data_IF_631227342617
#
_entry.id   IF_631227342617
#
_cell.length_a   1.000
_cell.length_b   1.000
_cell.length_c   1.000
_cell.angle_alpha   90.00
_cell.angle_beta   90.00
_cell.angle_gamma   90.00
#
_symmetry.space_group_name_H-M   'P 1'
#
loop_
_entity.id
_entity.type
_entity.pdbx_description
1 polymer ?
#
# COMPACT_ATOMS: atom_id res chain seq x y z
N UNK A 1 6.36 -31.23 8.40
CA UNK A 1 7.42 -31.31 7.28
C UNK A 1 8.31 -30.27 7.97
N UNK A 2 9.63 -30.00 7.96
CA UNK A 2 10.43 -29.17 8.59
C UNK A 2 10.18 -27.76 7.60
N UNK A 3 10.08 -26.61 8.54
CA UNK A 3 9.33 -25.77 7.75
C UNK A 3 10.46 -25.07 7.03
N UNK A 4 11.64 -25.08 7.08
CA UNK A 4 12.32 -24.78 6.38
C UNK A 4 13.47 -25.97 5.28
N UNK A 5 13.19 -25.99 4.30
CA UNK A 5 14.21 -26.66 2.91
C UNK A 5 14.83 -25.32 2.12
N UNK A 6 15.92 -25.73 1.84
CA UNK A 6 16.84 -24.51 1.63
C UNK A 6 16.85 -24.80 0.36
N UNK A 7 16.84 -25.66 -0.17
CA UNK A 7 16.77 -26.38 -1.86
C UNK A 7 15.14 -26.27 -2.29
N UNK A 8 14.48 -26.16 -1.81
CA UNK A 8 13.24 -25.62 -2.55
C UNK A 8 12.72 -24.74 -2.32
N UNK A 9 13.07 -23.64 -1.31
CA UNK A 9 13.20 -22.06 -1.16
C UNK A 9 13.97 -21.59 -2.52
N UNK A 10 14.97 -21.96 -2.82
CA UNK A 10 15.85 -21.53 -4.15
C UNK A 10 15.13 -22.05 -5.14
N UNK A 11 14.31 -22.96 -5.36
CA UNK A 11 13.26 -23.42 -6.54
C UNK A 11 12.34 -22.52 -7.04
N UNK A 12 11.64 -22.36 -5.51
CA UNK A 12 10.39 -21.75 -5.77
C UNK A 12 10.73 -19.81 -6.19
N UNK A 13 12.23 -20.07 -5.88
CA UNK A 13 12.48 -18.59 -6.44
C UNK A 13 13.22 -18.06 -7.30
N UNK A 14 13.62 -19.58 -8.29
CA UNK A 14 14.02 -19.70 -9.25
C UNK A 14 12.89 -20.06 -10.06
N UNK A 15 11.48 -20.25 -9.94
CA UNK A 15 10.63 -20.38 -11.09
C UNK A 15 9.98 -19.65 -10.92
N UNK A 16 9.69 -18.67 -9.51
CA UNK A 16 9.08 -16.97 -10.01
C UNK A 16 10.31 -16.28 -11.06
N UNK A 17 11.28 -16.08 -10.60
CA UNK A 17 12.43 -15.15 -12.24
C UNK A 17 12.28 -16.11 -13.24
N UNK A 18 11.88 -17.15 -13.49
CA UNK A 18 11.35 -17.54 -14.99
C UNK A 18 10.16 -17.34 -15.10
N UNK A 19 8.91 -17.49 -14.65
CA UNK A 19 7.64 -16.78 -15.24
C UNK A 19 8.43 -15.17 -15.14
N UNK A 20 8.98 -14.14 -14.61
CA UNK A 20 9.06 -12.98 -14.53
C UNK A 20 9.64 -12.97 -16.38
N UNK A 21 11.02 -13.90 -16.26
CA UNK A 21 12.00 -13.53 -17.94
C UNK A 21 10.99 -13.86 -18.69
N UNK A 22 9.49 -15.05 -18.62
CA UNK A 22 9.24 -15.34 -19.75
C UNK A 22 7.96 -14.03 -19.96
N UNK A 23 6.97 -13.77 -18.91
CA UNK A 23 6.32 -12.92 -19.01
C UNK A 23 6.80 -11.55 -19.93
N UNK A 24 7.37 -11.19 -19.03
CA UNK A 24 8.06 -9.93 -20.08
C UNK A 24 8.53 -9.85 -21.05
N UNK A 25 9.27 -10.88 -21.32
CA UNK A 25 9.83 -11.20 -22.58
C UNK A 25 8.69 -11.11 -23.78
N UNK A 26 7.86 -12.40 -23.05
CA UNK A 26 6.59 -12.16 -24.24
C UNK A 26 5.91 -11.07 -24.50
N UNK A 27 5.74 -10.62 -23.63
CA UNK A 27 5.28 -8.85 -23.89
C UNK A 27 6.10 -8.08 -24.73
N UNK A 28 7.52 -8.27 -24.72
CA UNK A 28 8.79 -7.61 -25.06
C UNK A 28 8.49 -5.95 -24.11
N UNK A 29 7.82 -6.54 -23.48
CA UNK A 29 8.07 -4.79 -22.20
C UNK A 29 7.48 -5.23 -20.37
N UNK A 30 8.33 -4.30 -19.93
CA UNK A 30 8.29 -4.79 -18.17
C UNK A 30 9.47 -4.45 -18.13
N UNK A 31 9.40 -5.17 -16.51
CA UNK A 31 10.87 -4.60 -15.13
C UNK A 31 11.48 -5.64 -14.39
N UNK A 32 12.27 -6.53 -15.47
CA UNK A 32 12.94 -7.92 -14.57
C UNK A 32 13.28 -7.70 -13.45
N UNK A 33 14.60 -6.59 -13.35
CA UNK A 33 15.43 -5.91 -12.39
C UNK A 33 14.77 -6.19 -10.95
N UNK A 34 14.29 -4.92 -10.64
CA UNK A 34 13.69 -5.16 -9.57
C UNK A 34 13.01 -6.02 -9.18
N UNK A 35 12.53 -6.83 -9.85
CA UNK A 35 11.30 -8.32 -9.58
C UNK A 35 12.42 -9.13 -9.11
N UNK A 36 13.66 -9.35 -9.84
CA UNK A 36 14.89 -10.45 -9.13
C UNK A 36 15.49 -10.15 -8.13
N UNK A 37 15.77 -8.61 -7.63
CA UNK A 37 16.32 -8.30 -6.17
C UNK A 37 15.63 -8.40 -5.20
N UNK A 38 14.53 -8.31 -5.37
CA UNK A 38 13.35 -8.33 -4.22
C UNK A 38 12.94 -9.79 -3.92
N UNK A 39 12.83 -10.79 -4.98
CA UNK A 39 12.22 -12.02 -5.11
C UNK A 39 12.44 -12.47 -4.13
N UNK A 40 13.70 -13.02 -3.41
CA UNK A 40 14.14 -13.83 -2.49
C UNK A 40 13.28 -13.07 -0.92
N UNK A 41 12.89 -11.79 -0.65
CA UNK A 41 12.09 -11.56 0.48
C UNK A 41 10.68 -11.48 -0.06
N UNK A 42 10.25 -11.48 -1.06
CA UNK A 42 8.89 -11.92 -1.45
C UNK A 42 8.38 -12.85 -1.00
N UNK A 43 8.91 -14.42 -2.01
CA UNK A 43 8.77 -15.02 -1.82
C UNK A 43 8.54 -15.88 -0.42
N UNK A 44 9.82 -15.67 0.38
CA UNK A 44 9.82 -15.75 1.89
C UNK A 44 8.68 -15.62 2.60
N UNK A 45 8.55 -14.18 2.43
CA UNK A 45 7.29 -13.64 2.98
C UNK A 45 5.61 -14.06 2.67
N UNK A 46 5.54 -14.59 1.43
CA UNK A 46 4.44 -15.29 1.33
C UNK A 46 4.42 -16.83 1.57
N UNK A 47 5.23 -17.02 1.21
CA UNK A 47 5.48 -18.85 2.01
C UNK A 47 5.28 -18.83 3.38
N UNK A 48 5.94 -17.79 4.45
CA UNK A 48 6.01 -18.07 5.98
C UNK A 48 5.23 -17.06 6.61
N UNK A 49 5.21 -15.96 6.33
CA UNK A 49 4.69 -14.89 7.37
C UNK A 49 3.80 -14.29 6.88
N UNK A 50 3.28 -14.12 6.01
CA UNK A 50 2.27 -13.43 5.01
C UNK A 50 0.80 -14.24 5.18
N UNK A 51 -0.09 -13.30 6.62
CA UNK A 51 -1.55 -14.01 6.71
C UNK A 51 -2.50 -13.61 5.32
N UNK A 52 -2.64 -14.70 4.50
CA UNK A 52 -3.89 -14.47 3.50
C UNK A 52 -4.76 -15.97 2.96
N UNK A 53 -6.17 -15.68 2.32
CA UNK A 53 -6.55 -16.92 2.31
C UNK A 53 -7.08 -16.51 1.15
N UNK A 54 -6.65 -17.31 0.27
CA UNK A 54 -7.06 -17.37 -1.89
C UNK A 54 -8.12 -17.18 -2.10
N UNK A 55 -8.68 -18.42 -1.26
CA UNK A 55 -10.60 -18.62 -1.48
C UNK A 55 -11.11 -17.33 -1.33
N UNK A 56 -10.73 -16.67 -0.18
CA UNK A 56 -11.04 -15.41 0.41
C UNK A 56 -10.45 -14.22 0.58
N UNK A 57 -9.69 -13.84 -0.79
CA UNK A 57 -8.79 -12.70 -0.85
C UNK A 57 -9.23 -10.87 -0.40
N UNK A 58 -10.76 -11.13 -0.10
CA UNK A 58 -11.00 -10.29 0.90
C UNK A 58 -11.43 -10.11 2.35
N UNK A 59 -11.05 -11.27 2.50
CA UNK A 59 -11.06 -11.89 4.35
C UNK A 59 -10.91 -10.23 5.22
N UNK A 60 -11.43 -10.21 6.08
CA UNK A 60 -10.66 -8.40 6.99
C UNK A 60 -9.80 -8.76 7.56
N UNK A 61 -9.64 -10.12 8.46
CA UNK A 61 -8.25 -10.25 9.00
C UNK A 61 -7.30 -10.67 8.35
N UNK A 62 -7.01 -10.89 7.37
CA UNK A 62 -5.87 -10.72 6.29
C UNK A 62 -5.04 -9.65 6.68
N UNK A 63 -3.61 -10.08 6.43
CA UNK A 63 -2.62 -9.13 5.94
C UNK A 63 -2.78 -8.44 4.70
N UNK A 64 -2.02 -7.25 4.66
CA UNK A 64 -1.94 -6.58 3.42
C UNK A 64 -0.60 -6.52 3.06
N UNK A 65 -0.36 -6.95 1.36
CA UNK A 65 1.18 -7.00 1.04
C UNK A 65 0.67 -5.59 -0.17
N UNK A 66 1.71 -4.51 -0.26
CA UNK A 66 1.47 -3.53 -1.08
C UNK A 66 2.68 -3.09 -1.44
N UNK A 67 2.48 -3.47 -2.80
CA UNK A 67 3.64 -3.38 -3.85
C UNK A 67 3.74 -2.26 -4.69
N UNK A 68 4.67 -1.12 -3.75
CA UNK A 68 4.52 0.36 -4.15
C UNK A 68 5.50 0.28 -5.51
N UNK A 69 6.51 -0.72 -5.46
CA UNK A 69 7.26 -0.29 -6.38
C UNK A 69 6.52 -1.08 -7.73
N UNK A 70 5.46 -0.79 -8.25
CA UNK A 70 4.45 -1.22 -8.80
C UNK A 70 4.94 -1.74 -10.79
N UNK A 71 6.01 -1.11 -10.91
CA UNK A 71 6.68 -1.79 -12.00
C UNK A 71 7.29 -2.84 -11.83
N UNK A 72 7.63 -3.35 -10.69
CA UNK A 72 7.46 -4.62 -10.51
C UNK A 72 6.42 -5.78 -10.40
N UNK A 73 5.36 -5.61 -11.06
CA UNK A 73 4.37 -5.96 -10.95
C UNK A 73 4.07 -7.99 -11.13
N UNK A 74 5.20 -8.08 -12.62
CA UNK A 74 5.40 -9.59 -12.66
C UNK A 74 5.61 -10.38 -11.38
N UNK A 75 6.60 -10.09 -10.90
CA UNK A 75 7.00 -10.88 -9.18
C UNK A 75 5.57 -10.86 -8.57
N UNK A 76 4.72 -9.86 -8.00
CA UNK A 76 3.39 -9.68 -7.48
C UNK A 76 2.47 -10.90 -8.31
N UNK A 77 2.79 -10.95 -9.77
CA UNK A 77 1.72 -11.70 -10.36
C UNK A 77 2.06 -13.21 -10.54
N UNK A 78 3.41 -12.86 -10.53
CA UNK A 78 3.93 -14.94 -10.17
C UNK A 78 3.45 -14.96 -8.77
N UNK A 79 3.82 -14.54 -7.29
CA UNK A 79 3.42 -14.67 -5.97
C UNK A 79 1.67 -14.86 -6.26
N UNK A 80 0.86 -14.15 -6.57
CA UNK A 80 -0.49 -14.69 -6.96
C UNK A 80 -0.69 -15.92 -7.59
N UNK A 81 -0.29 -16.12 -8.52
CA UNK A 81 -0.43 -17.35 -9.59
C UNK A 81 0.07 -18.53 -8.15
N UNK A 82 1.23 -18.59 -8.02
CA UNK A 82 1.41 -19.63 -6.83
C UNK A 82 0.60 -19.26 -5.66
N UNK A 83 0.20 -18.50 -5.08
CA UNK A 83 -0.91 -18.50 -4.17
C UNK A 83 -2.36 -19.13 -4.69
N UNK A 84 -2.46 -19.53 -5.87
CA UNK A 84 -3.70 -20.07 -6.73
C UNK A 84 -4.89 -19.67 -6.74
N UNK A 85 -4.37 -17.66 -6.67
CA UNK A 85 -5.27 -16.71 -6.73
C UNK A 85 -5.56 -16.29 -8.29
N UNK A 86 -4.56 -16.67 -9.40
CA UNK A 86 -3.96 -15.71 -10.75
C UNK A 86 -3.65 -17.35 -11.72
N UNK A 87 -4.78 -17.43 -12.86
CA UNK A 87 -4.29 -18.51 -13.44
C UNK A 87 -3.25 -18.53 -14.54
N UNK A 88 -2.07 -19.16 -14.84
CA UNK A 88 -1.13 -19.12 -15.42
C UNK A 88 -1.62 -18.78 -17.03
N UNK A 89 -2.48 -18.67 -17.27
CA UNK A 89 -3.11 -18.33 -18.38
C UNK A 89 -2.68 -16.41 -18.36
N UNK A 90 -3.52 -16.11 -17.46
CA UNK A 90 -3.30 -14.63 -17.37
C UNK A 90 -1.84 -14.04 -17.47
N UNK A 91 -0.75 -14.93 -16.27
CA UNK A 91 0.79 -14.70 -16.73
C UNK A 91 1.19 -14.50 -18.32
N UNK A 92 0.95 -15.08 -18.60
CA UNK A 92 1.04 -15.18 -20.01
C UNK A 92 0.61 -13.95 -21.04
N UNK A 93 -0.45 -13.46 -20.32
CA UNK A 93 -1.10 -12.12 -21.20
C UNK A 93 -0.67 -11.12 -20.55
N UNK A 94 0.26 -10.94 -20.20
CA UNK A 94 0.72 -9.65 -19.32
C UNK A 94 0.96 -8.76 -20.17
N UNK A 95 0.39 -7.55 -19.90
CA UNK A 95 0.13 -6.46 -20.18
C UNK A 95 -0.34 -6.65 -21.77
N UNK A 96 -1.42 -7.63 -21.86
CA UNK A 96 -2.62 -7.52 -22.65
C UNK A 96 -3.62 -6.47 -22.98
N UNK A 97 -4.33 -5.89 -23.19
CA UNK A 97 -5.74 -5.81 -23.30
C UNK A 97 -6.66 -6.67 -23.17
N UNK A 98 -7.23 -6.01 -21.45
CA UNK A 98 -8.61 -7.09 -21.29
C UNK A 98 -7.26 -8.75 -20.59
N UNK A 99 -6.67 -8.37 -20.40
CA UNK A 99 -5.94 -9.42 -19.07
C UNK A 99 -6.22 -8.87 -17.41
N UNK A 100 -5.79 -9.41 -16.60
CA UNK A 100 -5.95 -9.53 -15.09
C UNK A 100 -4.43 -9.57 -14.77
N UNK A 101 -3.24 -8.94 -15.47
CA UNK A 101 -2.02 -8.88 -15.48
C UNK A 101 -2.01 -7.63 -16.07
N UNK A 102 -2.03 -6.00 -15.91
CA UNK A 102 -1.56 -4.69 -16.32
C UNK A 102 0.01 -4.97 -15.99
N UNK A 103 0.10 -3.83 -16.65
CA UNK A 103 1.86 -3.15 -16.74
C UNK A 103 2.20 -3.21 -15.26
N UNK A 104 1.11 -2.23 -14.28
CA UNK A 104 1.35 -2.05 -12.50
C UNK A 104 0.14 -2.76 -12.64
N UNK A 105 0.27 -2.91 -10.74
CA UNK A 105 -1.00 -3.54 -9.68
C UNK A 105 -2.39 -2.75 -10.14
N UNK A 106 -3.73 -3.55 -10.32
CA UNK A 106 -4.62 -2.41 -10.18
C UNK A 106 -5.58 -3.22 -9.54
N UNK A 107 -6.05 -2.83 -8.39
CA UNK A 107 -6.63 -3.41 -7.33
C UNK A 107 -8.44 -3.60 -7.51
N UNK A 108 -8.46 -3.30 -8.33
CA UNK A 108 -10.37 -3.15 -8.39
C UNK A 108 -10.11 -4.48 -10.02
N UNK A 109 -8.79 -4.95 -10.50
CA UNK A 109 -8.90 -5.99 -11.70
C UNK A 109 -8.10 -7.48 -11.29
N UNK A 110 -7.36 -7.22 -10.60
CA UNK A 110 -6.71 -8.13 -9.71
C UNK A 110 -6.82 -8.69 -8.88
N UNK A 111 -7.37 -10.01 -8.96
CA UNK A 111 -7.46 -10.26 -6.84
C UNK A 111 -6.10 -10.74 -6.18
N UNK A 112 -6.43 -9.82 -5.43
CA UNK A 112 -5.32 -10.29 -4.20
C UNK A 112 -4.60 -9.01 -4.19
N UNK A 113 -4.71 -8.37 -5.16
CA UNK A 113 -4.17 -6.71 -5.29
C UNK A 113 -4.75 -5.97 -4.05
N UNK A 114 -3.99 -5.31 -3.30
CA UNK A 114 -4.37 -4.93 -2.37
C UNK A 114 -4.57 -2.76 -2.54
N UNK A 115 -3.47 -2.48 -3.10
CA UNK A 115 -3.54 -1.28 -3.92
C UNK A 115 -3.23 -1.11 -5.48
N UNK A 116 -4.01 -0.05 -6.14
CA UNK A 116 -3.11 0.42 -7.37
C UNK A 116 -1.77 1.05 -7.23
N UNK A 117 -0.62 1.01 -8.03
CA UNK A 117 0.34 1.51 -7.81
C UNK A 117 0.94 1.85 -9.15
N UNK A 118 2.13 2.49 -9.24
CA UNK A 118 3.05 2.19 -10.40
C UNK A 118 3.57 4.30 -9.76
N UNK A 119 2.33 5.22 -9.97
CA UNK A 119 2.92 6.58 -9.32
C UNK A 119 4.08 5.91 -8.48
N UNK A 120 5.27 6.16 -7.97
CA UNK A 120 5.96 6.13 -6.99
C UNK A 120 5.86 6.78 -5.38
N UNK A 121 6.13 6.18 -4.56
CA UNK A 121 6.25 6.54 -2.87
C UNK A 121 4.24 6.70 -2.48
N UNK A 122 3.28 6.52 -3.85
CA UNK A 122 1.98 6.48 -3.54
C UNK A 122 1.59 4.63 -2.35
N UNK A 123 2.31 3.92 -2.86
CA UNK A 123 2.45 2.64 -2.51
C UNK A 123 2.15 2.66 -1.00
N UNK A 124 3.88 3.38 -0.67
CA UNK A 124 3.74 3.40 0.83
C UNK A 124 2.72 4.32 1.50
N UNK A 125 2.49 5.41 1.11
CA UNK A 125 1.55 6.34 1.63
C UNK A 125 0.25 5.84 2.18
N UNK A 126 -0.41 5.12 1.31
CA UNK A 126 -1.23 4.15 1.16
C UNK A 126 -1.13 3.21 2.12
N UNK A 127 -0.40 2.37 2.33
CA UNK A 127 0.25 1.57 3.23
C UNK A 127 -0.18 1.99 4.54
N UNK A 128 0.31 3.33 4.91
CA UNK A 128 0.52 4.22 5.99
C UNK A 128 -1.02 4.25 6.44
N UNK A 129 -1.82 4.56 5.77
CA UNK A 129 -3.00 4.65 6.00
C UNK A 129 -3.94 2.90 6.03
N UNK A 130 -3.59 2.62 5.46
CA UNK A 130 -4.34 0.28 6.23
C UNK A 130 -3.69 0.64 7.11
N UNK A 131 -2.85 0.96 7.39
CA UNK A 131 -2.22 0.81 9.45
C UNK A 131 -2.71 1.16 9.91
N UNK A 132 -3.08 2.36 9.79
CA UNK A 132 -4.02 3.66 10.51
C UNK A 132 -5.54 2.70 10.74
N UNK A 133 -5.99 2.24 9.59
CA UNK A 133 -7.39 2.05 9.51
C UNK A 133 -7.38 0.01 10.22
N UNK A 134 -6.32 -0.49 10.19
CA UNK A 134 -6.46 -1.66 10.85
C UNK A 134 -5.97 -1.59 12.65
N UNK A 135 -5.48 -0.56 13.12
CA UNK A 135 -5.66 0.07 14.59
C UNK A 135 -6.85 0.71 15.20
N UNK A 136 -7.21 1.36 14.49
CA UNK A 136 -8.86 2.02 14.92
C UNK A 136 -9.67 0.73 14.55
N UNK A 137 -9.80 -0.10 13.88
CA UNK A 137 -10.65 -1.08 13.92
C UNK A 137 -10.22 -2.14 14.80
N UNK A 138 -9.40 -2.14 15.53
CA UNK A 138 -8.90 -3.15 16.06
C UNK A 138 -9.31 -2.33 17.87
N UNK A 139 -9.26 -1.00 17.82
CA UNK A 139 -9.75 -0.34 18.91
C UNK A 139 -11.14 0.21 19.31
N UNK A 140 -11.50 -0.24 18.21
CA UNK A 140 -13.39 -0.21 18.01
C UNK A 140 -13.81 -1.64 18.46
N UNK A 141 -13.21 -2.81 18.02
CA UNK A 141 -13.75 -3.47 18.29
C UNK A 141 -13.28 -4.05 19.75
N UNK A 142 -12.44 -3.78 20.69
CA UNK A 142 -12.21 -4.35 21.83
C UNK A 142 -12.99 -2.95 23.11
N UNK A 143 -13.61 -1.91 22.35
CA UNK A 143 -14.49 -0.97 22.72
C UNK A 143 -15.93 -1.56 23.05
N UNK A 144 -16.30 -2.04 21.54
CA UNK A 144 -17.84 -2.86 21.49
C UNK A 144 -17.92 -4.29 22.46
N UNK A 145 -16.79 -4.45 23.16
CA UNK A 145 -16.65 -6.52 23.55
C UNK A 145 -17.00 -7.78 22.66
N UNK A 146 -17.30 -6.93 21.49
CA UNK A 146 -17.58 -7.70 20.14
C UNK A 146 -16.16 -8.33 19.80
N UNK A 147 -16.67 -9.91 19.58
CA UNK A 147 -15.43 -10.75 18.97
C UNK A 147 -14.12 -9.89 18.48
N UNK A 148 -13.26 -10.18 19.23
CA UNK A 148 -11.74 -9.79 19.63
C UNK A 148 -11.57 -10.32 18.24
N UNK A 149 -10.74 -9.14 16.94
CA UNK A 149 -9.67 -9.64 15.96
C UNK A 149 -8.60 -11.11 16.69
N UNK A 150 -8.95 -12.28 15.72
CA UNK A 150 -8.03 -13.11 16.84
C UNK A 150 -6.70 -12.62 16.25
N UNK A 151 -5.91 -11.56 15.74
CA UNK A 151 -4.74 -11.02 15.32
C UNK A 151 -4.84 -9.58 14.84
N UNK A 152 -4.33 -8.60 15.09
CA UNK A 152 -3.42 -7.10 14.16
C UNK A 152 -3.31 -7.80 12.65
N UNK A 153 -3.96 -7.44 11.73
CA UNK A 153 -3.42 -7.16 10.85
C UNK A 153 -2.11 -6.28 10.36
N UNK A 154 -0.65 -7.06 9.71
CA UNK A 154 0.19 -6.47 9.36
C UNK A 154 0.10 -5.60 8.43
N UNK A 155 0.70 -5.02 7.75
CA UNK A 155 0.25 -3.98 6.51
C UNK A 155 1.83 -4.20 6.12
N UNK A 156 2.31 -5.25 4.94
CA UNK A 156 4.00 -5.34 4.30
C UNK A 156 3.89 -4.50 3.21
N UNK A 157 5.31 -3.77 2.94
CA UNK A 157 5.23 -2.80 2.23
C UNK A 157 6.65 -3.27 1.03
N UNK A 158 7.09 -3.24 0.07
CA UNK A 158 7.70 -3.59 -0.88
C UNK A 158 7.65 -2.36 -2.01
N UNK A 159 9.08 -1.54 -1.21
CA UNK A 159 9.57 -0.18 -2.19
C UNK A 159 10.97 -0.56 -2.82
N UNK A 160 11.31 0.28 -3.66
CA UNK A 160 12.83 0.69 -4.19
C UNK A 160 12.72 1.75 -4.08
N UNK A 161 14.29 2.04 -4.57
CA UNK A 161 14.90 3.56 -4.16
C UNK A 161 14.21 4.65 -5.04
N UNK A 162 13.24 4.27 -6.16
CA UNK A 162 12.64 5.88 -6.30
C UNK A 162 11.32 5.68 -5.68
N UNK A 163 10.71 4.92 -4.77
CA UNK A 163 9.57 5.01 -4.11
C UNK A 163 10.13 6.09 -2.81
N UNK A 164 11.22 5.85 -2.21
CA UNK A 164 12.03 6.67 -1.20
C UNK A 164 12.20 7.98 -1.66
N UNK A 165 12.53 8.25 -2.78
CA UNK A 165 12.98 9.65 -2.94
C UNK A 165 11.42 10.63 -3.24
N UNK A 166 10.23 9.73 -3.33
CA UNK A 166 9.06 10.54 -3.81
C UNK A 166 8.86 11.21 -2.05
N UNK A 167 8.19 12.65 -2.27
CA UNK A 167 7.90 13.06 -0.68
C UNK A 167 6.82 12.52 -0.77
N UNK A 168 6.46 12.37 -0.86
CA UNK A 168 4.90 11.66 -0.74
C UNK A 168 4.71 10.71 0.25
N UNK A 169 6.22 9.70 0.24
CA UNK A 169 6.59 8.38 0.58
C UNK A 169 7.26 9.19 1.85
N UNK A 170 8.16 9.78 2.33
CA UNK A 170 8.70 10.19 2.96
C UNK A 170 8.13 11.40 4.41
N UNK A 171 6.99 11.66 4.13
CA UNK A 171 6.04 12.74 4.18
C UNK A 171 5.12 11.60 5.25
N UNK A 172 4.81 10.65 4.57
CA UNK A 172 4.00 9.58 5.03
C UNK A 172 4.45 8.70 6.22
N UNK A 173 6.22 8.49 6.17
CA UNK A 173 6.76 7.68 6.95
C UNK A 173 6.88 8.46 7.91
N UNK A 174 7.02 9.76 8.05
CA UNK A 174 7.14 10.78 9.02
C UNK A 174 5.76 10.39 10.18
N UNK A 175 4.70 10.71 9.30
CA UNK A 175 3.28 10.43 10.15
C UNK A 175 3.65 9.27 11.36
N UNK A 176 3.79 8.20 9.90
CA UNK A 176 3.47 6.12 10.78
C UNK A 176 4.59 6.22 11.91
N UNK A 177 5.96 7.04 11.76
CA UNK A 177 6.54 7.37 13.45
C UNK A 177 5.95 7.86 14.32
N UNK A 178 5.27 8.83 13.68
CA UNK A 178 4.77 9.55 15.18
C UNK A 178 3.69 9.30 15.42
N UNK A 179 2.54 8.77 14.13
CA UNK A 179 1.90 7.58 15.66
C UNK A 179 2.04 6.21 16.26
N UNK A 180 3.20 6.25 15.75
CA UNK A 180 3.72 4.76 16.21
C UNK A 180 3.17 3.35 15.25
N UNK A 181 3.15 3.49 14.33
CA UNK A 181 2.40 2.27 13.57
C UNK A 181 3.03 0.83 13.41
N UNK A 182 3.36 0.43 14.77
CA UNK A 182 3.76 -0.91 15.17
C UNK A 182 3.49 -2.15 14.22
N UNK A 183 1.89 -2.14 13.36
CA UNK A 183 1.70 -2.91 12.46
C UNK A 183 1.89 -3.14 10.86
N UNK A 184 2.90 -1.64 10.40
CA UNK A 184 3.36 -1.72 9.12
C UNK A 184 5.12 -2.08 9.52
N UNK A 185 5.28 -2.27 8.35
CA UNK A 185 6.55 -3.33 7.97
C UNK A 185 7.03 -2.69 6.54
N UNK A 186 7.80 -1.92 6.60
CA UNK A 186 8.39 -1.63 5.20
C UNK A 186 9.44 -1.99 4.54
N UNK A 187 9.71 -2.59 3.70
CA UNK A 187 10.80 -3.60 3.11
C UNK A 187 11.27 -2.60 2.01
N UNK A 188 12.46 -2.04 1.88
CA UNK A 188 12.93 -1.38 1.19
C UNK A 188 14.40 -2.30 0.53
N UNK A 189 14.03 -2.31 -0.92
CA UNK A 189 14.79 -2.99 -1.82
C UNK A 189 16.18 -1.96 -2.31
N UNK A 190 17.15 -2.24 -1.86
CA UNK A 190 18.21 -0.80 -2.14
C UNK A 190 19.00 -1.84 -2.93
N UNK A 191 18.67 -2.26 -3.97
CA UNK A 191 19.53 -2.21 -4.95
C UNK A 191 20.78 -0.88 -5.73
N UNK A 192 20.23 0.23 -5.05
CA UNK A 192 21.21 1.27 -5.71
C UNK A 192 21.55 1.64 -7.14
N UNK A 193 19.82 1.23 -8.10
CA UNK A 193 20.32 0.98 -9.61
C UNK A 193 18.57 1.71 -9.32
N UNK A 194 18.27 2.96 -10.78
CA UNK A 194 17.33 3.45 -11.32
C UNK A 194 17.88 3.03 -12.51
N UNK A 195 16.43 3.56 -13.31
CA UNK A 195 16.56 3.78 -15.02
C UNK A 195 17.70 4.45 -15.76
N UNK A 196 17.75 5.82 -15.21
CA UNK A 196 19.12 6.19 -15.74
C UNK A 196 20.40 5.93 -14.94
N UNK A 197 20.80 4.70 -13.87
CA UNK A 197 21.99 4.33 -13.76
C UNK A 197 21.93 4.25 -12.55
N UNK A 198 22.98 4.31 -11.46
CA UNK A 198 22.98 4.27 -10.15
C UNK A 198 23.30 5.33 -9.32
N UNK A 199 21.85 4.73 -7.67
CA UNK A 199 21.10 6.37 -6.85
C UNK A 199 22.54 7.12 -6.60
N UNK A 200 23.34 6.75 -6.69
CA UNK A 200 24.40 7.68 -5.69
C UNK A 200 24.84 8.83 -6.79
N UNK A 201 23.85 8.93 -7.52
CA UNK A 201 23.96 10.48 -8.64
C UNK A 201 23.09 11.56 -8.35
N UNK A 202 22.35 11.08 -7.88
CA UNK A 202 20.93 12.07 -7.01
C UNK A 202 21.02 11.94 -5.60
N UNK A 203 21.37 11.06 -4.91
CA UNK A 203 20.65 10.87 -3.30
C UNK A 203 22.05 10.61 -2.55
N UNK A 204 22.66 11.05 -1.65
CA UNK A 204 23.38 10.56 -0.69
C UNK A 204 22.94 10.31 0.88
N UNK A 205 21.26 10.05 0.74
CA UNK A 205 21.17 9.89 2.18
C UNK A 205 20.92 8.77 3.11
N UNK A 206 21.30 8.87 3.92
CA UNK A 206 21.39 7.78 4.74
C UNK A 206 19.83 7.51 5.21
N UNK A 207 19.39 6.04 4.74
CA UNK A 207 17.86 5.85 5.02
C UNK A 207 18.08 5.61 6.51
N UNK A 208 19.01 4.69 7.49
CA UNK A 208 18.84 4.27 8.49
C UNK A 208 18.85 5.38 9.52
N UNK A 209 19.56 6.54 9.47
CA UNK A 209 19.46 7.59 10.48
C UNK A 209 18.44 8.34 10.10
N UNK A 210 18.19 9.01 8.49
CA UNK A 210 16.78 9.25 8.81
C UNK A 210 15.90 8.49 9.37
N UNK A 211 15.47 7.37 8.94
CA UNK A 211 14.11 6.55 9.59
C UNK A 211 14.32 6.44 11.33
N UNK A 212 15.53 6.40 11.87
CA UNK A 212 15.63 6.16 13.37
C UNK A 212 15.02 7.62 13.49
N UNK A 213 15.48 8.66 13.12
CA UNK A 213 15.39 10.20 13.20
C UNK A 213 13.61 10.30 13.42
N UNK A 214 12.67 9.67 12.31
CA UNK A 214 11.38 9.77 12.17
C UNK A 214 10.90 8.60 13.13
N UNK A 215 11.41 7.99 14.41
CA UNK A 215 10.92 7.27 15.40
C UNK A 215 10.19 5.50 14.33
N UNK A 216 11.14 5.35 13.52
CA UNK A 216 11.09 3.80 12.85
C UNK A 216 12.55 2.98 13.56
N UNK A 217 12.08 1.77 14.09
CA UNK A 217 12.74 0.90 14.45
C UNK A 217 13.71 0.27 12.74
N UNK A 218 14.72 0.11 12.57
CA UNK A 218 15.62 -0.24 11.51
C UNK A 218 16.07 -0.86 11.43
N UNK A 219 16.36 -2.25 10.80
CA UNK A 219 16.98 -3.55 10.41
C UNK A 219 17.62 -3.53 9.09
N UNK A 220 19.21 -3.78 8.95
CA UNK A 220 19.88 -3.97 7.59
C UNK A 220 20.08 -5.13 7.19
N UNK A 221 19.90 -5.88 6.17
CA UNK A 221 20.02 -7.55 5.93
C UNK A 221 20.47 -7.42 4.39
N UNK A 222 21.34 -8.23 4.61
CA UNK A 222 21.70 -9.09 2.96
C UNK A 222 20.57 -9.43 2.27
N UNK A 223 19.71 -8.84 1.41
CA UNK A 223 18.14 -8.92 0.28
C UNK A 223 18.61 -10.73 -0.02
N UNK A 224 19.82 -11.34 0.12
CA UNK A 224 19.98 -12.51 -0.65
C UNK A 224 19.96 -13.58 0.54
N UNK A 225 20.59 -12.93 1.64
CA UNK A 225 20.85 -14.03 2.89
C UNK A 225 19.25 -14.28 3.50
N UNK A 226 18.87 -15.47 3.09
CA UNK A 226 17.48 -16.30 3.59
C UNK A 226 17.19 -16.06 5.09
N UNK A 227 18.44 -16.56 6.08
CA UNK A 227 18.68 -16.04 7.19
C UNK A 227 18.83 -15.15 8.36
N UNK A 228 18.98 -13.77 7.40
CA UNK A 228 18.51 -12.79 8.12
C UNK A 228 17.33 -12.34 7.60
N UNK A 229 16.97 -11.92 6.38
CA UNK A 229 15.28 -12.04 5.59
C UNK A 229 14.87 -12.53 6.92
N UNK A 230 14.97 -14.07 7.57
CA UNK A 230 13.81 -14.71 8.48
C UNK A 230 13.82 -13.78 9.82
N UNK A 231 15.05 -13.71 9.91
CA UNK A 231 15.11 -13.25 11.38
C UNK A 231 14.58 -11.91 11.56
N UNK A 232 14.76 -10.95 10.46
CA UNK A 232 13.89 -9.69 10.36
C UNK A 232 12.81 -9.29 10.33
N UNK A 233 12.28 -10.50 9.36
CA UNK A 233 11.14 -11.01 9.44
C UNK A 233 10.02 -11.42 10.92
N UNK A 234 10.64 -12.65 11.45
CA UNK A 234 10.87 -12.43 13.14
C UNK A 234 10.68 -11.96 13.83
N UNK A 235 11.49 -10.71 13.65
CA UNK A 235 11.23 -9.48 14.30
C UNK A 235 10.35 -8.64 14.08
N UNK A 236 9.74 -8.47 13.05
CA UNK A 236 8.34 -7.99 12.13
C UNK A 236 6.96 -8.74 13.18
N UNK A 237 7.30 -9.79 13.71
CA UNK A 237 5.81 -10.65 14.15
C UNK A 237 6.25 -10.67 15.85
N UNK A 238 7.38 -10.12 15.89
CA UNK A 238 7.35 -10.08 18.06
C UNK A 238 5.44 -8.87 18.03
N UNK A 239 5.43 -9.86 19.24
CA UNK A 239 4.32 -9.03 19.88
C UNK A 239 5.28 -7.64 21.12
N UNK A 240 4.51 -6.84 21.28
CA UNK A 240 5.03 -5.89 21.90
C UNK A 240 5.27 -4.40 21.06
N UNK A 241 6.02 -5.01 19.79
CA UNK A 241 6.27 -3.72 19.14
C UNK A 241 5.54 -2.27 19.47
N UNK A 242 6.39 -1.10 19.26
CA UNK A 242 5.67 0.13 19.55
C UNK A 242 5.89 1.27 18.16
N UNK A 243 6.90 0.38 17.37
CA UNK A 243 7.02 1.02 16.06
C UNK A 243 6.90 0.60 14.75
N UNK A 244 6.69 1.65 13.64
CA UNK A 244 7.18 0.96 12.13
C UNK A 244 8.36 0.15 12.29
N UNK A 245 8.59 -0.89 11.24
CA UNK A 245 9.71 -1.66 11.22
C UNK A 245 10.53 -1.19 9.75
N UNK A 246 11.26 -0.61 9.39
CA UNK A 246 12.24 -0.62 8.27
C UNK A 246 12.98 -1.47 8.02
N UNK A 247 12.82 -2.44 7.12
CA UNK A 247 14.08 -3.02 6.75
C UNK A 247 14.81 -3.13 5.16
N UNK A 248 15.93 -2.79 5.35
CA UNK A 248 16.60 -2.47 4.35
C UNK A 248 17.29 -3.49 3.72
N UNK A 249 16.68 -3.80 3.10
CA UNK A 249 17.48 -5.33 2.28
C UNK A 249 18.22 -4.56 1.27
N UNK A 250 19.93 -4.65 1.19
CA UNK A 250 20.73 -4.39 0.68
C UNK A 250 20.99 -5.67 -0.57
N UNK A 251 20.61 -5.84 -1.32
CA UNK A 251 19.90 -6.61 -2.86
C UNK A 251 21.03 -6.05 -4.48
N UNK A 252 21.01 -6.90 -5.05
CA UNK A 252 21.74 -6.39 -6.47
C UNK A 252 20.63 -6.50 -7.64
N UNK A 253 20.52 -5.56 -8.15
CA UNK A 253 20.16 -5.58 -9.73
C UNK A 253 19.45 -6.65 -10.48
N UNK A 254 18.81 -6.93 -10.36
CA UNK A 254 18.37 -8.79 -11.85
C UNK A 254 19.40 -9.82 -11.04
N UNK A 255 19.29 -9.94 -10.08
CA UNK A 255 20.47 -10.75 -9.24
C UNK A 255 19.69 -12.16 -9.58
N UNK A 256 21.00 -12.76 -9.86
CA UNK A 256 20.68 -14.20 -10.50
C UNK A 256 20.95 -14.26 -12.20
N UNK A 257 21.01 -13.53 -12.68
CA UNK A 257 20.92 -12.97 -14.20
C UNK A 257 22.10 -13.02 -14.62
N UNK A 258 22.79 -14.29 -15.80
CA UNK A 258 23.71 -14.94 -16.05
C UNK A 258 24.71 -13.78 -15.81
N UNK A 259 24.88 -12.70 -16.91
CA UNK A 259 25.40 -12.04 -17.64
C UNK A 259 25.20 -10.24 -17.28
N UNK A 260 23.59 -10.13 -17.04
CA UNK A 260 23.45 -8.79 -16.53
C UNK A 260 23.22 -8.70 -15.07
N UNK A 261 23.15 -9.18 -14.67
CA UNK A 261 23.30 -8.91 -12.67
C UNK A 261 23.83 -7.67 -12.62
N UNK A 262 23.12 -6.83 -11.93
CA UNK A 262 23.85 -5.76 -11.36
C UNK A 262 23.89 -4.26 -12.53
N UNK A 263 23.70 -4.55 -13.96
CA UNK A 263 22.81 -3.49 -15.11
C UNK A 263 21.81 -2.81 -14.70
N UNK A 264 22.18 -1.53 -15.10
CA UNK A 264 20.89 -0.45 -15.06
C UNK A 264 19.99 -1.01 -15.77
N UNK A 265 20.46 -1.46 -16.92
CA UNK A 265 19.61 -1.64 -18.31
C UNK A 265 18.22 -2.79 -18.06
N UNK A 266 18.86 -3.66 -17.07
CA UNK A 266 17.84 -4.71 -16.32
C UNK A 266 16.44 -3.58 -15.68
N UNK A 267 16.59 -2.52 -15.26
CA UNK A 267 15.74 -2.06 -14.73
C UNK A 267 14.88 -2.25 -15.30
N UNK A 268 14.52 -1.72 -16.68
CA UNK A 268 13.35 -1.51 -17.52
C UNK A 268 13.16 -1.98 -18.83
N UNK A 269 13.89 -2.70 -19.51
CA UNK A 269 14.08 -3.91 -20.49
C UNK A 269 14.11 -5.42 -19.92
N UNK A 270 13.13 -6.17 -20.79
CA UNK A 270 13.09 -7.32 -21.02
C UNK A 270 14.40 -8.36 -21.23
N UNK A 271 14.58 -8.82 -20.32
CA UNK A 271 16.60 -9.71 -20.73
C UNK A 271 16.22 -10.70 -22.16
N UNK A 272 17.21 -10.23 -22.89
CA UNK A 272 17.48 -10.97 -24.65
C UNK A 272 17.17 -12.45 -24.12
N UNK A 273 16.52 -13.44 -25.36
CA UNK A 273 16.25 -14.41 -25.32
C UNK A 273 17.30 -15.60 -24.86
N UNK A 274 18.61 -14.94 -25.45
CA UNK A 274 19.88 -15.88 -25.19
C UNK A 274 20.62 -15.83 -23.03
N UNK A 275 20.16 -14.61 -22.95
CA UNK A 275 20.62 -14.20 -21.73
C UNK A 275 19.23 -15.10 -20.37
N UNK A 276 18.05 -15.27 -21.29
CA UNK A 276 17.15 -16.21 -20.40
C UNK A 276 17.40 -17.16 -19.85
N UNK A 277 17.92 -17.82 -21.73
CA UNK A 277 18.43 -18.76 -21.55
C UNK A 277 19.70 -19.24 -20.67
N UNK A 278 20.62 -18.89 -21.01
CA UNK A 278 21.60 -18.38 -19.84
C UNK A 278 21.34 -19.19 -18.18
N UNK A 279 20.47 -17.79 -17.83
CA UNK A 279 20.08 -17.40 -16.64
C UNK A 279 19.23 -18.82 -16.20
N UNK A 280 18.39 -19.35 -16.65
CA UNK A 280 17.52 -20.42 -16.34
C UNK A 280 18.57 -21.84 -16.08
N UNK A 281 19.61 -21.73 -17.11
CA UNK A 281 20.71 -22.98 -16.62
C UNK A 281 21.01 -22.54 -15.55
N UNK A 282 21.60 -21.38 -15.26
CA UNK A 282 22.37 -21.00 -13.96
C UNK A 282 21.18 -21.09 -12.91
N UNK A 283 20.30 -20.96 -12.95
CA UNK A 283 19.16 -21.03 -11.61
C UNK A 283 18.35 -22.19 -11.31
N UNK A 284 19.08 -23.61 -12.28
CA UNK A 284 18.85 -24.50 -12.44
C UNK A 284 17.29 -24.93 -13.43
N UNK A 285 17.21 -24.34 -13.96
CA UNK A 285 15.78 -24.24 -14.60
C UNK A 285 16.20 -25.07 -16.07
N UNK A 286 14.95 -25.32 -17.00
CA UNK A 286 15.49 -25.95 -17.94
C UNK A 286 15.22 -24.34 -19.15
N UNK A 287 15.96 -24.15 -20.12
CA UNK A 287 16.54 -23.46 -20.80
C UNK A 287 15.48 -23.16 -21.96
N UNK A 288 14.81 -24.36 -21.94
CA UNK A 288 13.85 -24.30 -23.32
C UNK A 288 12.37 -24.53 -23.02
N UNK A 289 11.86 -24.48 -21.93
CA UNK A 289 11.14 -24.15 -20.92
C UNK A 289 10.35 -23.36 -20.91
N UNK A 290 8.97 -22.98 -21.06
CA UNK A 290 8.43 -21.17 -20.36
C UNK A 290 7.30 -21.83 -20.25
N UNK A 291 7.11 -20.86 -19.12
CA UNK A 291 5.96 -20.17 -18.10
C UNK A 291 5.72 -21.96 -17.48
N UNK A 292 6.80 -22.23 -16.87
CA UNK A 292 7.12 -23.73 -15.97
C UNK A 292 7.18 -23.67 -15.18
N UNK A 293 6.43 -24.26 -13.76
CA UNK A 293 6.28 -24.41 -12.35
C UNK A 293 6.45 -25.88 -12.38
N UNK A 294 7.11 -26.22 -11.47
CA UNK A 294 7.18 -27.59 -11.26
C UNK A 294 5.94 -27.81 -10.06
N UNK A 295 5.20 -28.99 -10.36
CA UNK A 295 3.94 -29.20 -9.32
C UNK A 295 4.47 -29.40 -7.68
N UNK A 296 5.29 -30.04 -7.29
CA UNK A 296 5.76 -29.85 -6.18
C UNK A 296 6.16 -28.57 -5.22
N UNK A 297 6.17 -27.60 -6.66
CA UNK A 297 6.26 -26.63 -5.11
C UNK A 297 5.02 -25.82 -5.15
N UNK A 298 4.07 -26.00 -5.95
CA UNK A 298 2.69 -25.66 -5.61
C UNK A 298 2.05 -25.70 -4.16
N UNK A 299 2.17 -26.96 -3.73
CA UNK A 299 2.23 -27.88 -2.13
C UNK A 299 2.85 -26.73 -0.93
N UNK A 300 4.04 -26.91 -1.55
CA UNK A 300 5.26 -26.32 -0.62
C UNK A 300 4.86 -24.92 -0.80
N UNK A 301 4.68 -23.76 -1.69
CA UNK A 301 5.06 -22.64 -1.36
C UNK A 301 3.44 -22.53 -0.63
N UNK A 302 2.38 -22.80 -0.64
CA UNK A 302 1.33 -22.63 0.16
C UNK A 302 1.54 -23.69 1.47
N UNK A 303 2.30 -23.80 1.81
CA UNK A 303 2.38 -25.22 3.27
C UNK A 303 1.87 -24.25 4.33
N UNK A 304 1.67 -23.07 4.78
CA UNK A 304 1.25 -22.29 5.45
C UNK A 304 -0.38 -22.16 5.66
N UNK A 305 -1.32 -22.33 4.13
CA UNK A 305 -2.23 -21.55 4.32
C UNK A 305 -3.43 -22.43 4.88
N UNK A 306 -3.52 -23.53 5.20
CA UNK A 306 -4.44 -24.22 5.91
C UNK A 306 -4.93 -23.41 6.80
N UNK A 307 -3.78 -23.16 8.04
CA UNK A 307 -4.07 -22.52 9.29
C UNK A 307 -5.24 -21.54 8.56
N UNK A 308 -4.65 -20.69 8.27
CA UNK A 308 -5.55 -19.54 7.90
C UNK A 308 -6.88 -19.51 6.88
N UNK A 309 -6.66 -20.40 6.08
CA UNK A 309 -8.26 -20.84 5.32
C UNK A 309 -9.18 -21.07 6.14
N UNK A 310 -9.14 -21.92 6.99
CA UNK A 310 -9.95 -22.16 7.94
C UNK A 310 -10.59 -20.96 8.97
N UNK A 311 -9.49 -20.75 9.43
CA UNK A 311 -9.82 -19.05 10.12
C UNK A 311 -10.88 -18.23 9.36
N UNK A 312 -10.62 -18.28 8.17
CA UNK A 312 -10.97 -17.30 6.80
C UNK A 312 -12.45 -18.00 6.88
N UNK A 313 -12.37 -19.03 6.36
CA UNK A 313 -13.90 -19.36 6.14
C UNK A 313 -15.15 -19.26 7.52
N UNK A 314 -14.34 -19.85 8.70
CA UNK A 314 -15.41 -19.36 9.88
C UNK A 314 -15.88 -18.02 9.81
N UNK A 315 -14.66 -17.31 9.79
CA UNK A 315 -15.08 -16.22 9.69
C UNK A 315 -15.88 -15.27 8.53
N UNK A 316 -15.39 -15.69 7.71
CA UNK A 316 -16.44 -15.07 6.23
C UNK A 316 -17.93 -15.29 6.14
N UNK A 317 -18.42 -16.12 7.15
CA UNK A 317 -19.83 -15.70 6.99
C UNK A 317 -21.06 -15.10 8.33
N UNK A 318 -19.63 -14.54 9.35
CA UNK A 318 -19.86 -13.80 10.28
C UNK A 318 -19.41 -12.12 9.77
N UNK A 319 -18.92 -11.77 9.05
CA UNK A 319 -17.93 -10.82 8.86
C UNK A 319 -18.67 -9.95 7.78
N UNK A 320 -19.66 -10.63 6.58
CA UNK A 320 -20.40 -10.02 5.57
C UNK A 320 -21.49 -9.56 6.24
N UNK A 321 -22.05 -9.28 7.55
CA UNK A 321 -23.15 -8.61 7.98
C UNK A 321 -22.37 -6.79 8.13
N UNK A 322 -22.77 -5.99 7.38
CA UNK A 322 -22.29 -4.61 7.58
C UNK A 322 -22.39 -4.12 9.03
N UNK A 323 -21.48 -3.61 9.81
CA UNK A 323 -21.46 -3.28 10.99
C UNK A 323 -23.04 -2.34 11.00
N UNK A 324 -23.91 -2.47 11.98
CA UNK A 324 -25.06 -1.89 12.34
C UNK A 324 -24.69 -0.52 12.38
N UNK A 325 -23.97 -0.36 12.97
CA UNK A 325 -23.16 1.04 13.77
C UNK A 325 -22.54 2.12 12.44
N UNK A 326 -22.96 2.18 11.52
CA UNK A 326 -22.19 2.83 10.18
C UNK A 326 -23.19 3.39 9.46
N UNK A 327 -24.25 3.67 10.08
CA UNK A 327 -25.55 4.66 9.30
C UNK A 327 -25.57 6.09 8.99
N UNK A 328 -25.58 6.84 7.64
CA UNK A 328 -25.97 7.85 7.50
C UNK A 328 -27.27 8.28 8.44
N UNK A 329 -26.84 9.95 8.89
CA UNK A 329 -27.78 10.57 9.50
C UNK A 329 -28.96 10.60 8.82
N UNK A 330 -30.17 10.08 9.91
CA UNK A 330 -31.72 10.63 9.46
C UNK A 330 -31.88 11.74 8.98
N UNK A 331 -33.04 11.60 7.90
CA UNK A 331 -33.42 12.73 6.81
C UNK A 331 -33.65 14.09 8.04
N UNK A 332 -33.90 13.72 8.97
CA UNK A 332 -34.49 15.07 9.88
C UNK A 332 -33.28 15.55 11.03
N UNK A 333 -32.01 14.69 10.77
CA UNK A 333 -30.96 14.97 12.18
C UNK A 333 -29.99 16.00 11.12
N UNK A 334 -29.96 16.41 9.73
CA UNK A 334 -29.46 17.59 9.31
C UNK A 334 -29.69 18.39 9.98
N UNK A 335 -28.41 19.75 9.62
CA UNK A 335 -28.39 20.85 9.86
C UNK A 335 -29.93 21.74 8.45
N UNK A 336 -30.60 22.39 9.32
CA UNK A 336 -31.38 22.85 8.50
C UNK A 336 -30.90 24.16 8.63
N UNK A 337 -31.43 25.00 7.38
CA UNK A 337 -31.24 27.05 7.07
C UNK A 337 -32.57 28.00 6.96
N UNK A 338 -32.48 28.58 7.24
CA UNK A 338 -33.75 29.53 6.59
C UNK A 338 -33.20 29.93 5.38
N UNK A 339 -34.03 30.47 4.54
CA UNK A 339 -33.90 31.26 3.40
C UNK A 339 -33.37 32.59 3.11
N UNK A 340 -33.08 33.28 4.19
CA UNK A 340 -32.32 34.35 4.56
C UNK A 340 -31.18 34.14 5.86
N UNK A 341 -30.57 33.33 5.62
CA UNK A 341 -29.33 32.53 6.58
C UNK A 341 -28.37 33.11 5.90
N UNK A 342 -27.40 33.80 6.35
CA UNK A 342 -26.22 33.98 5.38
C UNK A 342 -25.66 33.67 6.32
N UNK A 343 -24.94 32.20 5.57
CA UNK A 343 -24.01 30.63 6.45
C UNK A 343 -22.71 31.03 4.98
N UNK A 344 -21.36 30.79 5.07
CA UNK A 344 -20.74 30.67 4.64
C UNK A 344 -20.72 28.71 3.79
N UNK A 345 -20.28 28.57 3.25
CA UNK A 345 -20.75 26.64 2.87
C UNK A 345 -19.75 26.02 3.68
N UNK A 346 -18.40 26.43 4.18
CA UNK A 346 -17.78 25.78 4.87
C UNK A 346 -18.19 25.40 6.13
N UNK A 347 -19.34 26.31 7.09
CA UNK A 347 -19.32 26.31 8.30
C UNK A 347 -20.75 25.50 7.97
N UNK A 348 -21.85 25.24 7.03
CA UNK A 348 -22.78 23.94 6.75
C UNK A 348 -22.13 22.92 6.57
N UNK A 349 -20.86 22.74 5.57
CA UNK A 349 -20.15 21.86 6.10
C UNK A 349 -19.80 20.82 7.02
N UNK A 350 -19.13 21.91 7.86
CA UNK A 350 -18.78 21.34 9.18
C UNK A 350 -19.45 20.87 10.01
N UNK A 351 -20.40 21.75 10.17
CA UNK A 351 -22.32 20.60 11.23
C UNK A 351 -22.23 19.76 10.53
N UNK A 352 -22.55 19.47 9.53
CA UNK A 352 -22.97 18.01 8.95
C UNK A 352 -21.52 17.22 9.14
N UNK A 353 -20.48 18.05 8.79
CA UNK A 353 -19.50 16.51 9.14
C UNK A 353 -18.97 16.43 10.38
N UNK A 354 -19.21 17.62 11.47
CA UNK A 354 -19.89 16.38 12.68
C UNK A 354 -20.78 15.49 13.18
N UNK A 355 -22.38 15.91 12.55
CA UNK A 355 -23.15 15.05 12.54
C UNK A 355 -22.68 13.81 11.82
N UNK A 356 -21.70 13.44 10.82
CA UNK A 356 -21.53 12.28 10.39
C UNK A 356 -20.67 11.80 10.97
N UNK A 357 -19.76 12.58 11.75
CA UNK A 357 -18.45 11.85 12.62
C UNK A 357 -19.13 11.66 14.01
N UNK A 358 -20.25 11.56 14.30
CA UNK A 358 -21.44 11.14 14.89
C UNK A 358 -21.99 9.86 15.12
N UNK A 359 -22.37 9.83 14.05
CA UNK A 359 -23.16 8.57 13.48
C UNK A 359 -22.59 7.29 12.73
N UNK A 360 -21.67 8.22 11.43
CA UNK A 360 -20.79 7.29 10.96
C UNK A 360 -19.21 6.76 11.15
N UNK A 361 -19.41 5.40 12.04
CA UNK A 361 -18.04 5.13 12.93
C UNK A 361 -17.00 4.81 12.54
N UNK A 362 -17.05 4.29 10.84
CA UNK A 362 -16.01 4.05 9.90
C UNK A 362 -15.86 5.57 9.18
N UNK A 363 -16.08 6.77 9.75
CA UNK A 363 -15.52 8.01 8.77
C UNK A 363 -14.52 8.35 9.55
N UNK A 364 -13.03 8.77 9.00
CA UNK A 364 -11.84 9.07 9.02
C UNK A 364 -11.32 10.10 8.40
N UNK A 365 -10.63 10.90 9.10
CA UNK A 365 -10.20 11.97 7.89
C UNK A 365 -9.39 13.39 9.11
N UNK A 366 -9.17 14.43 8.56
CA UNK A 366 -8.85 15.85 9.42
C UNK A 366 -8.23 16.56 7.91
N UNK A 367 -7.41 17.24 8.52
CA UNK A 367 -6.82 18.53 7.61
C UNK A 367 -5.75 19.09 7.36
N UNK A 368 -5.22 19.36 6.33
CA UNK A 368 -3.61 19.49 6.30
C UNK A 368 -3.39 20.80 6.71
N UNK A 369 -3.01 21.13 8.36
CA UNK A 369 -2.99 22.37 9.03
C UNK A 369 -4.16 23.11 8.96
N UNK A 370 -5.46 23.03 8.80
CA UNK A 370 -6.08 24.25 8.38
C UNK A 370 -7.84 23.81 8.80
N UNK A 371 -7.59 23.01 10.10
CA UNK A 371 -9.01 22.66 10.35
C UNK A 371 -9.77 24.18 11.28
N UNK A 372 -9.52 25.35 11.55
CA UNK A 372 -10.26 26.45 11.85
C UNK A 372 -10.89 26.66 10.23
N UNK A 373 -9.85 26.98 9.41
CA UNK A 373 -9.90 27.73 7.57
C UNK A 373 -10.81 26.66 7.13
N UNK A 374 -11.10 25.37 7.16
CA UNK A 374 -11.88 24.39 6.96
C UNK A 374 -13.14 24.07 7.24
N UNK A 375 -13.19 24.23 8.61
CA UNK A 375 -14.76 24.22 9.92
C UNK A 375 -14.02 22.83 9.98
N UNK A 376 -13.55 22.03 10.25
CA UNK A 376 -13.08 20.52 10.72
C UNK A 376 -13.18 20.28 12.14
N UNK A 377 -12.94 21.30 12.63
CA UNK A 377 -12.62 21.27 14.26
C UNK A 377 -13.50 21.01 15.03
N UNK A 378 -14.74 21.13 14.56
CA UNK A 378 -15.99 20.23 15.29
C UNK A 378 -16.00 18.79 15.17
N UNK A 379 -15.66 18.32 13.92
CA UNK A 379 -15.37 16.62 13.68
C UNK A 379 -14.55 16.01 14.78
N UNK A 380 -13.33 16.67 14.76
CA UNK A 380 -11.97 16.59 15.88
C UNK A 380 -12.80 16.45 17.28
N UNK A 381 -13.13 17.13 17.22
CA UNK A 381 -13.94 17.25 18.76
C UNK A 381 -14.63 16.58 18.82
N UNK A 382 -15.24 15.95 18.26
CA UNK A 382 -16.44 15.02 18.43
C UNK A 382 -16.12 13.72 18.58
N UNK A 383 -14.59 13.56 17.87
CA UNK A 383 -14.41 12.08 17.31
C UNK A 383 -13.02 12.09 18.35
N UNK A 384 -12.73 12.37 18.64
CA UNK A 384 -10.86 12.40 19.04
C UNK A 384 -9.96 12.69 18.16
N UNK A 385 -8.45 12.80 18.39
CA UNK A 385 -7.30 12.24 17.64
C UNK A 385 -7.14 11.40 17.37
N UNK A 386 -6.44 11.10 16.49
CA UNK A 386 -5.58 9.41 16.47
C UNK A 386 -4.69 9.89 16.61
N UNK A 387 -3.62 9.08 17.88
CA UNK A 387 -2.57 9.38 18.29
C UNK A 387 -1.91 7.89 18.81
N UNK A 388 -0.10 8.05 18.56
CA UNK A 388 0.17 6.72 19.52
C UNK A 388 0.09 5.85 20.97
N UNK A 389 -0.93 6.83 21.31
CA UNK A 389 -1.48 6.64 23.05
C UNK A 389 -2.98 6.79 23.11
N UNK A 390 -4.08 7.01 22.05
CA UNK A 390 -5.23 6.90 21.66
C UNK A 390 -5.69 5.92 20.32
N UNK A 391 -5.78 5.25 19.63
CA UNK A 391 -6.03 4.28 18.36
C UNK A 391 -7.12 4.26 18.22
N UNK A 392 -8.43 4.95 19.37
CA UNK A 392 -9.68 5.28 18.06
C UNK A 392 -10.68 6.28 18.32
N UNK A 393 -9.17 7.42 18.55
CA UNK A 393 -9.70 8.43 17.73
C UNK A 393 -9.45 8.84 16.23
N UNK A 394 -10.60 10.00 15.38
CA UNK A 394 -10.79 9.50 14.31
C UNK A 394 -10.35 10.64 13.29
N UNK A 395 -9.72 11.91 13.97
CA UNK A 395 -9.47 12.72 13.12
C UNK A 395 -7.69 12.26 13.54
N UNK A 396 -7.35 12.57 12.30
CA UNK A 396 -5.91 12.34 11.77
C UNK A 396 -5.43 14.15 11.89
N UNK A 397 -4.43 14.24 12.56
CA UNK A 397 -3.40 15.25 12.49
C UNK A 397 -2.29 15.34 11.46
N UNK A 398 -2.49 16.04 9.91
CA UNK A 398 -1.94 15.49 8.63
C UNK A 398 -0.45 17.09 8.81
N UNK A 399 -0.65 17.87 9.60
CA UNK A 399 0.06 19.16 9.15
C UNK A 399 0.03 19.63 7.64
N UNK A 400 1.25 20.09 7.45
CA UNK A 400 0.78 20.74 5.85
C UNK A 400 1.44 19.65 4.83
N UNK A 401 0.65 18.84 4.80
CA UNK A 401 0.97 17.72 3.88
C UNK A 401 0.49 17.26 3.04
N UNK A 402 -0.95 18.06 2.16
CA UNK A 402 -1.64 17.66 0.97
C UNK A 402 -1.36 16.32 0.59
N UNK A 403 -0.49 16.09 -0.03
CA UNK A 403 0.00 14.72 -0.95
C UNK A 403 0.05 13.72 -0.05
N UNK A 404 0.68 13.52 1.05
CA UNK A 404 0.71 12.71 2.13
C UNK A 404 -0.88 12.31 2.60
N UNK A 405 -1.34 13.23 3.08
CA UNK A 405 -2.75 13.08 3.28
C UNK A 405 -3.54 12.09 2.21
N UNK A 406 -3.65 13.00 1.01
CA UNK A 406 -4.51 12.30 0.08
C UNK A 406 -4.35 10.55 0.02
N UNK A 407 -3.17 10.74 0.01
CA UNK A 407 -2.83 9.02 -0.59
C UNK A 407 -2.85 8.26 0.77
N UNK A 408 -2.81 8.98 2.44
CA UNK A 408 -3.21 7.90 3.78
C UNK A 408 -4.49 7.90 3.30
N UNK A 409 -5.49 8.73 3.24
CA UNK A 409 -6.70 8.31 3.11
C UNK A 409 -7.19 6.98 1.98
N UNK A 410 -6.73 7.45 0.60
CA UNK A 410 -6.69 6.38 -0.38
C UNK A 410 -6.49 5.10 0.42
N UNK A 411 -5.60 5.06 1.27
CA UNK A 411 -5.47 3.58 1.58
C UNK A 411 -6.00 3.11 3.23
N UNK A 412 -6.80 4.43 3.73
CA UNK A 412 -7.57 4.23 4.88
C UNK A 412 -8.76 3.41 4.05
N UNK A 413 -9.46 3.82 2.87
CA UNK A 413 -10.56 3.38 2.18
C UNK A 413 -10.55 1.84 1.67
N UNK A 414 -9.61 1.60 1.26
CA UNK A 414 -8.89 0.61 0.61
C UNK A 414 -9.08 -0.82 1.53
N UNK A 415 -8.46 -0.19 2.97
CA UNK A 415 -8.83 -1.34 3.67
C UNK A 415 -9.73 -1.93 4.09
N UNK A 416 -11.29 -1.50 4.31
CA UNK A 416 -12.67 -2.03 4.41
C UNK A 416 -13.45 -1.15 3.68
N UNK A 417 -14.42 -1.81 2.88
CA UNK A 417 -15.85 -1.74 2.32
C UNK A 417 -16.07 -0.50 3.14
N UNK A 418 -16.31 -0.39 4.53
CA UNK A 418 -17.16 0.31 5.65
C UNK A 418 -16.16 1.22 6.14
N UNK A 419 -14.77 1.55 5.61
CA UNK A 419 -13.96 2.50 5.84
C UNK A 419 -14.13 3.58 4.96
N UNK A 420 -14.71 4.99 5.33
CA UNK A 420 -14.73 6.10 4.57
C UNK A 420 -13.68 7.36 5.04
N UNK A 421 -13.48 7.98 4.43
CA UNK A 421 -12.18 8.97 4.04
C UNK A 421 -12.56 10.35 3.78
N UNK A 422 -12.02 11.02 4.63
CA UNK A 422 -12.00 12.64 4.34
C UNK A 422 -10.88 13.80 4.30
N UNK A 423 -10.38 14.28 3.65
CA UNK A 423 -9.21 14.94 3.81
C UNK A 423 -9.36 16.64 3.63
N UNK A 424 -9.26 17.67 3.66
CA UNK A 424 -9.56 19.09 3.68
C UNK A 424 -8.25 19.85 3.39
N UNK A 425 -8.68 20.93 2.88
CA UNK A 425 -7.82 21.75 2.48
C UNK A 425 -7.82 23.14 1.75
N UNK A 426 -7.34 24.27 1.50
CA UNK A 426 -8.01 25.02 0.70
C UNK A 426 -7.88 24.34 -0.84
N UNK A 427 -8.70 24.98 -2.10
CA UNK A 427 -8.59 24.42 -3.52
C UNK A 427 -7.50 24.34 -4.21
N UNK A 428 -6.59 25.70 -3.93
CA UNK A 428 -5.60 26.28 -4.48
C UNK A 428 -4.38 24.69 -4.49
N UNK A 429 -4.18 24.41 -3.44
CA UNK A 429 -3.59 23.29 -2.87
C UNK A 429 -3.94 22.18 -3.12
N UNK A 430 -4.97 21.47 -3.75
CA UNK A 430 -5.26 20.40 -4.52
C UNK A 430 -4.15 20.08 -5.71
N UNK A 431 -3.47 20.97 -5.76
CA UNK A 431 -2.37 20.94 -6.53
C UNK A 431 -1.04 19.89 -6.64
N UNK A 432 -1.57 20.20 -5.27
CA UNK A 432 0.09 19.36 -3.85
C UNK A 432 -0.34 17.89 -4.35
N UNK A 433 -1.94 17.50 -4.33
CA UNK A 433 -2.62 16.22 -3.63
C UNK A 433 -3.03 15.62 -5.24
N UNK A 434 -2.96 16.29 -6.79
CA UNK A 434 -3.55 15.94 -7.63
C UNK A 434 -3.59 14.72 -8.24
N UNK A 435 -2.17 13.75 -8.05
CA UNK A 435 -2.18 12.40 -8.47
C UNK A 435 -2.63 11.65 -7.28
N UNK A 436 -2.91 11.72 -6.02
CA UNK A 436 -3.18 11.12 -5.51
C UNK A 436 -4.95 11.67 -5.23
N UNK A 437 -5.45 12.36 -5.66
CA UNK A 437 -7.13 12.41 -6.16
C UNK A 437 -7.61 11.84 -7.42
N UNK A 438 -6.42 11.80 -8.25
CA UNK A 438 -6.16 10.78 -9.63
C UNK A 438 -6.38 9.25 -9.34
N UNK A 439 -5.38 9.00 -8.41
CA UNK A 439 -5.33 7.97 -7.62
C UNK A 439 -6.91 7.17 -7.00
N UNK A 440 -7.31 8.15 -6.17
CA UNK A 440 -8.82 7.60 -5.67
C UNK A 440 -9.80 7.07 -6.70
N UNK A 441 -10.02 8.21 -7.82
CA UNK A 441 -10.27 7.82 -9.15
C UNK A 441 -10.33 6.91 -10.07
N UNK A 442 -9.28 6.32 -9.93
CA UNK A 442 -8.34 4.69 -10.97
C UNK A 442 -9.17 3.34 -10.07
N UNK A 443 -8.81 3.51 -8.83
CA UNK A 443 -9.20 2.92 -7.51
C UNK A 443 -10.64 2.79 -7.07
N UNK A 444 -11.84 3.57 -7.85
CA UNK A 444 -12.66 4.12 -7.84
C UNK A 444 -12.96 3.59 -6.51
N UNK A 445 -12.28 4.45 -5.53
CA UNK A 445 -12.45 4.15 -3.77
C UNK A 445 -13.31 5.43 -3.25
N UNK A 446 -14.32 5.64 -2.64
CA UNK A 446 -14.87 6.69 -2.04
C UNK A 446 -14.17 7.34 -0.62
N UNK A 447 -13.22 7.98 -1.08
CA UNK A 447 -12.26 9.18 -0.48
C UNK A 447 -13.25 10.56 -0.96
N UNK A 448 -13.28 11.31 0.43
CA UNK A 448 -14.33 12.63 0.18
C UNK A 448 -13.24 13.57 0.10
N UNK A 449 -12.83 14.59 -0.69
CA UNK A 449 -12.24 15.51 -1.03
C UNK A 449 -12.70 16.97 -0.40
N UNK A 450 -11.94 17.54 0.46
CA UNK A 450 -13.35 18.43 0.67
C UNK A 450 -12.07 19.89 0.51
N UNK A 451 -12.59 20.78 0.16
CA UNK A 451 -12.05 22.12 -0.74
C UNK A 451 -12.85 23.50 0.00
N UNK A 452 -12.23 24.04 0.56
CA UNK A 452 -12.54 25.93 0.65
C UNK A 452 -11.66 26.90 0.18
N UNK A 453 -11.93 27.66 0.74
CA UNK A 453 -11.00 29.15 0.00
C UNK A 453 -11.41 28.98 -1.46
N UNK A 454 -12.34 28.99 -2.40
CA UNK A 454 -12.69 28.70 -3.52
C UNK A 454 -13.38 30.24 -4.30
N UNK A 455 -13.72 30.92 -3.41
CA UNK A 455 -14.44 32.22 -3.79
C UNK A 455 -14.07 32.75 -3.96
N UNK A 456 -14.74 34.15 -5.19
CA UNK A 456 -13.88 35.15 -6.08
C UNK A 456 -14.16 36.43 -4.92
N UNK A 457 -14.80 36.09 -3.72
CA UNK A 457 -14.93 36.97 -2.61
C UNK A 457 -14.05 37.20 -1.25
N UNK A 458 -13.37 35.85 -1.78
CA UNK A 458 -12.10 36.14 -0.84
C UNK A 458 -11.00 36.62 -1.68
N UNK A 459 -10.60 37.25 -1.33
CA UNK A 459 -9.10 38.37 -2.35
C UNK A 459 -8.19 38.61 -1.23
N UNK A 460 -8.11 39.18 0.38
CA UNK A 460 -6.86 39.05 0.85
C UNK A 460 -5.91 38.02 1.38
N UNK A 461 -5.90 36.98 0.63
CA UNK A 461 -4.61 36.20 0.99
C UNK A 461 -4.12 35.83 -0.50
N UNK A 462 -4.43 37.08 -1.21
CA UNK A 462 -3.44 36.94 -3.03
C UNK A 462 -3.60 36.25 -3.93
N UNK A 463 -2.86 36.35 -4.28
CA UNK A 463 -2.94 35.66 -5.72
C UNK A 463 -2.50 34.11 -5.99
N UNK A 464 -1.67 34.01 -5.23
CA UNK A 464 -1.05 32.48 -4.66
C UNK A 464 -2.23 31.39 -3.74
N UNK A 465 -3.12 32.07 -2.99
CA UNK A 465 -3.98 31.53 -2.84
C UNK A 465 -5.87 31.07 -3.49
N UNK A 466 -5.65 32.51 -4.47
CA UNK A 466 -6.96 31.87 -5.43
C UNK A 466 -6.84 31.11 -6.47
N UNK A 467 -8.03 30.28 -6.36
CA UNK A 467 -8.14 29.32 -7.79
C UNK A 467 -9.00 29.41 -8.46
N UNK A 468 -8.27 29.52 -10.08
CA UNK A 468 -9.42 30.08 -11.06
C UNK A 468 -9.11 28.49 -12.14
N UNK A 469 -7.98 27.72 -12.13
CA UNK A 469 -7.90 26.81 -13.33
C UNK A 469 -8.13 25.69 -12.43
N UNK A 470 -8.16 25.16 -11.19
CA UNK A 470 -8.50 24.39 -10.49
C UNK A 470 -10.02 22.97 -10.24
N UNK A 471 -10.76 23.73 -10.58
CA UNK A 471 -11.73 23.03 -10.71
C UNK A 471 -12.17 22.41 -12.16
N UNK A 472 -11.87 23.06 -13.19
CA UNK A 472 -11.38 22.98 -14.38
C UNK A 472 -10.64 21.45 -14.76
N UNK A 473 -9.45 21.86 -13.88
CA UNK A 473 -8.28 20.58 -14.12
C UNK A 473 -8.75 19.25 -13.36
N UNK A 474 -9.62 19.53 -12.09
CA UNK A 474 -10.00 18.27 -11.15
C UNK A 474 -10.93 17.85 -12.25
N UNK A 475 -12.45 18.36 -12.69
CA UNK A 475 -13.06 18.17 -13.68
C UNK A 475 -12.24 17.00 -14.96
N UNK A 476 -11.22 16.74 -15.31
CA UNK A 476 -10.40 16.22 -15.91
C UNK A 476 -9.74 14.56 -15.44
N UNK A 477 -10.25 14.37 -14.37
CA UNK A 477 -9.75 13.49 -13.63
C UNK A 477 -11.41 12.28 -13.81
#
# INVERSE_FOLDING_TARGET
MPLHQPELDRSVIAHLKGLVMDATRAANSGHPGGAFSSCDFAALLWMEYLCYAPKYPRWPSRDRFVLSAGHESMLLYSLLHMAGMLPLDEIKRFRQLGSLTPGHPENHLTPGVEATTGPLGQGVAMAVGMAVAALQEQARQQREETTTLPRLPKVWVLAGDGDLQEDVALGACQLAGHWALHNLILYYDKNDIQISGAVNRVSSLDFKAHFESMQWEVMEVDGHDHAQLRAAMDRAMENGRDKPLLIIGQSIMAKGAATMEGLAKTHGEPLPAEEIAATKQALGLNPQAHFAVAEELYPYFNRNLNTFQDQAEANFHNTTKPSAQSTLPGINEWPTYTNHQMLATRVAFGQALELMGRTMLGLTGGSADLEPSNNTGAFAKAVGEFTAHDRSGRNLAFGVREFPMAAILNGIALYSPDAKAFGATFLTFSDYMRNAIRMSAIQKIPVLHVFTHDSIFLGEDGPTHQSIEHVMSLRLI
#
